data_IF_378923942743
#
_entry.id   IF_378923942743
#
_cell.length_a   1.000
_cell.length_b   1.000
_cell.length_c   1.000
_cell.angle_alpha   90.00
_cell.angle_beta   90.00
_cell.angle_gamma   90.00
#
_symmetry.space_group_name_H-M   'P 1'
#
loop_
_entity.id
_entity.type
_entity.pdbx_description
1 polymer ?
#
# COMPACT_ATOMS: atom_id res chain seq x y z
N UNK A 1 -3.66 -23.12 68.28
CA UNK A 1 -4.02 -22.30 67.35
C UNK A 1 -4.27 -22.44 66.05
N UNK A 2 -4.79 -23.59 65.07
CA UNK A 2 -4.63 -24.31 64.04
C UNK A 2 -6.38 -24.92 64.24
N UNK A 3 -7.11 -25.29 65.06
CA UNK A 3 -8.50 -25.52 64.42
C UNK A 3 -9.63 -24.80 64.31
N UNK A 4 -9.24 -23.24 64.53
CA UNK A 4 -10.45 -22.31 64.70
C UNK A 4 -10.31 -21.43 62.97
N UNK A 5 -9.53 -21.81 62.58
CA UNK A 5 -9.33 -20.89 61.01
C UNK A 5 -10.03 -22.24 59.75
N UNK A 6 -10.32 -23.77 59.97
CA UNK A 6 -10.70 -24.81 59.55
C UNK A 6 -12.53 -24.48 59.28
N UNK A 7 -13.08 -24.43 60.81
CA UNK A 7 -14.59 -24.37 61.04
C UNK A 7 -15.08 -22.93 60.66
N UNK A 8 -14.21 -21.63 60.25
CA UNK A 8 -14.75 -20.23 59.45
C UNK A 8 -14.80 -20.63 58.18
N UNK A 9 -13.65 -21.51 57.57
CA UNK A 9 -14.21 -22.36 56.23
C UNK A 9 -15.20 -23.07 55.79
N UNK A 10 -15.44 -23.64 56.35
CA UNK A 10 -16.41 -24.68 56.23
C UNK A 10 -18.23 -24.13 56.14
N UNK A 11 -18.35 -22.71 57.29
CA UNK A 11 -19.23 -22.36 57.47
C UNK A 11 -19.52 -21.02 56.56
N UNK A 12 -18.81 -20.62 55.70
CA UNK A 12 -19.04 -19.91 54.71
C UNK A 12 -19.24 -20.51 53.23
N UNK A 13 -18.54 -21.87 53.01
CA UNK A 13 -18.87 -22.75 51.75
C UNK A 13 -20.76 -23.40 52.12
N UNK A 14 -20.98 -23.28 53.20
CA UNK A 14 -22.80 -24.08 53.43
C UNK A 14 -23.33 -22.84 52.65
N UNK A 15 -22.83 -21.65 52.94
CA UNK A 15 -23.94 -20.43 52.70
C UNK A 15 -23.95 -19.98 51.54
N UNK A 16 -22.76 -20.56 50.49
CA UNK A 16 -22.58 -20.44 49.57
C UNK A 16 -23.09 -21.65 48.53
N UNK A 17 -23.45 -22.38 49.12
CA UNK A 17 -24.42 -23.84 48.26
C UNK A 17 -25.60 -23.56 48.68
N UNK A 18 -25.57 -22.92 49.65
CA UNK A 18 -27.57 -22.74 50.15
C UNK A 18 -27.83 -21.51 49.01
N UNK A 19 -27.46 -20.10 48.73
CA UNK A 19 -27.32 -19.33 48.30
C UNK A 19 -27.86 -19.77 46.50
N UNK A 20 -26.93 -20.96 46.00
CA UNK A 20 -26.69 -21.21 45.18
C UNK A 20 -27.99 -22.40 44.62
N UNK A 21 -28.45 -23.08 45.53
CA UNK A 21 -29.69 -23.47 45.52
C UNK A 21 -30.68 -23.03 45.57
N UNK A 22 -30.83 -22.14 46.22
CA UNK A 22 -32.24 -21.23 45.90
C UNK A 22 -32.55 -20.58 44.80
N UNK A 23 -30.96 -19.98 44.13
CA UNK A 23 -31.54 -19.82 42.78
C UNK A 23 -31.89 -20.78 41.18
N UNK A 24 -31.64 -22.03 41.99
CA UNK A 24 -31.74 -22.92 40.85
C UNK A 24 -33.12 -23.31 40.67
N UNK A 25 -33.70 -23.37 41.94
CA UNK A 25 -35.27 -23.52 42.11
C UNK A 25 -36.09 -22.49 41.38
N UNK A 26 -35.71 -21.37 41.28
CA UNK A 26 -36.43 -20.09 40.71
C UNK A 26 -36.77 -20.29 38.98
N UNK A 27 -35.95 -21.08 38.28
CA UNK A 27 -36.25 -21.46 36.80
C UNK A 27 -37.11 -22.35 36.68
N UNK A 28 -38.03 -21.80 35.38
CA UNK A 28 -39.29 -22.91 34.73
C UNK A 28 -38.34 -24.39 33.51
N UNK A 29 -37.80 -25.06 34.24
CA UNK A 29 -37.61 -26.10 34.02
C UNK A 29 -37.65 -27.12 34.64
N UNK A 30 -38.42 -27.07 35.86
CA UNK A 30 -38.69 -27.87 36.43
C UNK A 30 -39.36 -29.27 35.58
N UNK A 31 -39.27 -29.54 34.80
CA UNK A 31 -40.12 -30.89 34.03
C UNK A 31 -38.95 -31.84 33.78
N UNK A 32 -38.12 -32.15 33.28
CA UNK A 32 -37.15 -32.83 33.15
C UNK A 32 -36.40 -33.57 34.07
N UNK A 33 -36.70 -33.56 35.11
CA UNK A 33 -35.61 -34.18 35.99
C UNK A 33 -36.89 -34.90 37.04
N UNK A 34 -37.85 -36.18 36.88
CA UNK A 34 -38.50 -36.83 37.32
C UNK A 34 -37.21 -38.45 37.37
N UNK A 35 -36.08 -38.26 37.70
CA UNK A 35 -35.56 -39.12 37.86
C UNK A 35 -35.32 -39.92 39.77
N UNK A 36 -36.53 -40.72 39.57
CA UNK A 36 -36.11 -41.30 40.68
C UNK A 36 -35.41 -42.42 42.00
N UNK A 37 -34.77 -41.58 42.67
CA UNK A 37 -33.75 -42.40 43.57
C UNK A 37 -34.34 -42.67 44.39
N UNK A 38 -34.39 -44.75 44.17
CA UNK A 38 -34.45 -45.51 44.50
C UNK A 38 -33.08 -45.94 45.31
N UNK A 39 -32.68 -45.21 46.34
CA UNK A 39 -31.94 -45.94 47.11
C UNK A 39 -31.34 -45.12 48.30
N UNK A 40 -31.45 -45.72 49.45
CA UNK A 40 -30.87 -44.52 50.51
C UNK A 40 -29.92 -43.89 50.62
N UNK A 41 -29.89 -42.14 50.43
CA UNK A 41 -28.38 -41.46 50.00
C UNK A 41 -27.78 -41.29 51.70
N UNK A 42 -27.51 -42.01 52.54
CA UNK A 42 -27.03 -41.79 53.81
C UNK A 42 -25.36 -42.57 53.63
N UNK A 43 -25.55 -43.20 52.65
CA UNK A 43 -24.28 -44.29 52.70
C UNK A 43 -23.50 -43.94 51.64
N UNK A 44 -23.34 -42.85 50.56
CA UNK A 44 -22.45 -42.25 49.46
C UNK A 44 -21.25 -41.62 50.27
N UNK A 45 -19.99 -42.29 50.48
CA UNK A 45 -18.95 -41.59 51.09
C UNK A 45 -18.88 -40.59 49.81
N UNK A 46 -18.87 -39.11 50.41
CA UNK A 46 -18.72 -37.90 49.30
C UNK A 46 -16.54 -38.86 48.88
N UNK A 47 -15.91 -38.84 49.93
CA UNK A 47 -14.85 -39.70 49.70
C UNK A 47 -14.48 -40.25 48.76
N UNK A 48 -15.14 -41.34 48.26
CA UNK A 48 -15.22 -42.69 47.33
C UNK A 48 -15.61 -42.10 46.08
N UNK A 49 -16.48 -40.73 45.87
CA UNK A 49 -16.97 -40.64 44.67
C UNK A 49 -16.37 -39.27 44.44
N UNK A 50 -15.67 -38.32 45.02
CA UNK A 50 -14.53 -37.72 44.85
C UNK A 50 -13.24 -38.14 44.68
N UNK A 51 -12.97 -39.28 45.05
CA UNK A 51 -11.96 -39.82 44.93
C UNK A 51 -11.66 -40.83 43.06
N UNK A 52 -12.77 -41.37 43.41
CA UNK A 52 -13.41 -42.18 42.03
C UNK A 52 -13.77 -41.65 40.40
N UNK A 53 -13.89 -39.76 41.10
CA UNK A 53 -13.92 -38.75 40.35
C UNK A 53 -12.24 -38.42 39.93
N UNK A 54 -11.68 -38.54 41.11
CA UNK A 54 -9.90 -38.19 40.80
C UNK A 54 -9.31 -39.05 40.43
N UNK A 55 -9.88 -40.41 40.27
CA UNK A 55 -9.60 -42.03 39.61
C UNK A 55 -9.32 -42.16 38.13
N UNK A 56 -10.68 -41.11 37.77
CA UNK A 56 -10.57 -40.95 36.16
C UNK A 56 -9.50 -40.12 35.79
N UNK A 57 -8.37 -39.95 36.33
CA UNK A 57 -7.14 -38.50 35.86
C UNK A 57 -6.60 -38.80 34.84
N UNK A 58 -6.65 -39.94 34.05
CA UNK A 58 -5.41 -39.86 33.01
C UNK A 58 -6.02 -39.02 31.52
N UNK A 59 -6.98 -39.96 31.42
CA UNK A 59 -7.68 -39.25 30.30
C UNK A 59 -8.19 -37.69 30.16
N UNK A 60 -8.47 -37.27 31.32
CA UNK A 60 -8.92 -35.52 31.47
C UNK A 60 -7.46 -34.50 31.65
N UNK A 61 -6.33 -35.58 32.20
CA UNK A 61 -4.88 -34.93 31.70
C UNK A 61 -4.68 -34.85 30.32
N UNK A 62 -4.62 -35.96 29.96
CA UNK A 62 -4.40 -36.41 28.54
C UNK A 62 -4.51 -34.88 27.45
N UNK A 63 -5.84 -34.76 27.37
CA UNK A 63 -6.63 -33.69 26.59
C UNK A 63 -6.20 -32.10 27.15
N UNK A 64 -5.79 -32.06 28.15
CA UNK A 64 -5.71 -31.12 28.46
C UNK A 64 -4.22 -30.57 28.56
N UNK A 65 -3.06 -31.34 28.56
CA UNK A 65 -1.75 -31.14 27.94
C UNK A 65 -1.62 -31.29 26.58
N UNK A 66 -2.94 -32.11 25.76
CA UNK A 66 -2.95 -31.82 24.41
C UNK A 66 -3.06 -30.78 23.93
N UNK A 67 -4.22 -29.53 24.66
CA UNK A 67 -4.63 -28.74 24.36
C UNK A 67 -3.69 -27.60 24.32
N UNK A 68 -3.00 -28.20 25.62
CA UNK A 68 -1.89 -26.64 25.80
C UNK A 68 -0.35 -26.51 24.96
N UNK A 69 -0.16 -28.25 24.42
CA UNK A 69 0.73 -28.35 23.46
C UNK A 69 0.06 -27.86 22.06
N UNK A 70 -0.80 -28.08 21.68
CA UNK A 70 -1.26 -27.57 20.57
C UNK A 70 -1.52 -25.60 20.16
N UNK A 71 -1.86 -25.51 21.65
CA UNK A 71 -2.10 -23.57 21.69
C UNK A 71 -0.42 -23.02 21.94
N UNK A 72 0.31 -23.93 22.28
CA UNK A 72 1.55 -23.30 22.40
C UNK A 72 2.40 -23.60 20.64
N UNK A 73 2.09 -24.04 20.16
CA UNK A 73 2.57 -24.24 19.09
C UNK A 73 2.27 -23.78 18.08
N UNK A 74 0.46 -23.87 18.15
CA UNK A 74 0.07 -22.37 17.20
C UNK A 74 0.60 -21.52 17.46
N UNK A 75 0.71 -21.01 18.90
CA UNK A 75 1.17 -19.77 19.08
C UNK A 75 2.46 -19.55 18.61
N UNK A 76 3.50 -20.43 18.67
CA UNK A 76 4.84 -20.35 18.29
C UNK A 76 4.82 -20.07 16.84
N UNK A 77 4.07 -21.00 15.95
CA UNK A 77 3.89 -20.49 14.64
C UNK A 77 3.15 -19.44 13.98
N UNK A 78 2.39 -18.49 14.93
CA UNK A 78 1.98 -17.34 14.74
C UNK A 78 3.21 -16.22 14.66
N UNK A 79 3.35 -16.95 15.62
CA UNK A 79 5.23 -15.25 16.22
C UNK A 79 6.03 -15.73 15.24
N UNK A 80 6.37 -16.76 14.61
CA UNK A 80 7.52 -17.10 13.77
C UNK A 80 6.58 -16.42 12.42
N UNK A 81 5.82 -16.20 12.15
CA UNK A 81 5.03 -16.14 10.93
C UNK A 81 4.99 -14.31 11.00
N UNK A 82 4.97 -13.44 12.02
CA UNK A 82 4.70 -12.10 12.41
C UNK A 82 6.45 -11.62 12.18
N UNK A 83 7.42 -12.62 12.92
CA UNK A 83 8.83 -12.47 12.53
C UNK A 83 8.92 -12.27 11.20
N UNK A 84 8.69 -13.26 10.65
CA UNK A 84 9.48 -13.11 8.80
C UNK A 84 8.20 -11.99 8.41
N UNK A 85 6.93 -11.71 8.60
CA UNK A 85 5.99 -10.62 8.14
C UNK A 85 6.77 -9.21 8.81
N UNK A 86 7.23 -8.90 9.72
CA UNK A 86 7.81 -7.44 9.57
C UNK A 86 9.57 -7.39 9.78
N UNK A 87 10.27 -8.39 9.54
CA UNK A 87 11.22 -8.26 8.89
C UNK A 87 11.08 -8.51 7.32
N UNK A 88 10.08 -8.13 6.56
CA UNK A 88 9.46 -8.68 5.07
C UNK A 88 9.53 -7.48 5.04
N UNK A 89 8.32 -6.72 5.88
CA UNK A 89 7.86 -5.45 5.83
C UNK A 89 9.16 -4.35 6.56
N UNK A 90 10.33 -4.55 7.29
CA UNK A 90 11.45 -3.32 7.55
C UNK A 90 12.07 -3.49 6.13
N UNK A 91 12.44 -4.37 5.50
CA UNK A 91 13.64 -4.76 4.27
C UNK A 91 12.40 -4.27 3.62
N UNK A 92 11.06 -4.06 3.10
CA UNK A 92 10.43 -3.76 2.31
C UNK A 92 9.85 -1.58 2.53
N UNK A 93 10.39 -1.45 3.60
CA UNK A 93 9.93 0.08 3.71
C UNK A 93 11.51 0.64 4.01
N UNK A 94 12.06 -0.01 4.10
CA UNK A 94 14.21 0.42 3.78
C UNK A 94 13.96 0.27 2.13
N UNK A 95 13.79 -0.22 1.60
CA UNK A 95 13.85 -0.63 0.07
C UNK A 95 13.08 0.90 -0.45
N UNK A 96 12.00 1.26 0.38
CA UNK A 96 11.02 2.15 -0.30
C UNK A 96 11.52 3.68 0.52
N UNK A 97 12.22 3.72 1.34
CA UNK A 97 13.11 4.80 1.63
C UNK A 97 14.19 5.30 0.50
N UNK A 98 14.05 5.96 -0.56
CA UNK A 98 14.37 7.03 -1.37
C UNK A 98 14.94 8.12 -0.49
N UNK A 99 15.14 8.38 0.59
CA UNK A 99 15.03 9.51 1.25
C UNK A 99 16.34 9.73 1.23
N UNK A 100 17.71 8.86 1.02
CA UNK A 100 18.58 8.92 1.16
C UNK A 100 19.42 7.95 -0.21
N UNK A 101 19.34 8.51 -1.60
CA UNK A 101 19.98 8.77 -2.57
C UNK A 101 21.32 9.52 -2.17
N UNK A 102 22.45 8.92 -1.76
CA UNK A 102 23.50 10.46 -1.49
C UNK A 102 23.80 11.38 -2.93
N UNK A 103 23.99 12.31 -2.78
CA UNK A 103 24.30 13.26 -4.07
C UNK A 103 24.90 12.43 -4.85
N UNK A 104 26.07 11.75 -4.74
CA UNK A 104 26.64 10.70 -5.23
C UNK A 104 26.22 9.88 -6.54
N UNK A 105 25.18 10.00 -5.78
CA UNK A 105 24.47 8.61 -7.15
C UNK A 105 23.51 9.42 -8.20
N UNK A 106 23.51 10.74 -7.71
CA UNK A 106 22.78 11.76 -9.18
C UNK A 106 23.83 11.70 -10.60
N UNK A 107 25.08 11.00 -10.34
CA UNK A 107 26.04 10.84 -11.22
C UNK A 107 25.55 9.58 -12.52
N UNK A 108 25.17 8.45 -11.69
CA UNK A 108 24.64 7.03 -12.47
C UNK A 108 23.35 7.79 -12.82
N UNK A 109 22.47 8.39 -12.45
CA UNK A 109 21.28 8.02 -13.06
C UNK A 109 20.76 9.14 -14.20
N UNK A 110 20.39 8.39 -15.36
CA UNK A 110 19.99 8.57 -16.81
C UNK A 110 18.70 9.87 -16.82
N UNK A 111 19.68 10.79 -18.16
CA UNK A 111 18.77 11.68 -17.94
C UNK A 111 17.40 11.33 -18.59
N UNK A 112 16.11 11.90 -18.14
CA UNK A 112 14.81 11.64 -18.52
C UNK A 112 14.32 12.51 -19.41
N UNK A 113 13.50 12.26 -21.00
CA UNK A 113 12.75 13.19 -21.26
C UNK A 113 10.85 12.84 -21.09
N UNK A 114 10.82 13.90 -20.42
CA UNK A 114 8.79 13.76 -19.96
C UNK A 114 8.03 14.07 -21.40
N UNK A 115 7.41 13.50 -22.12
CA UNK A 115 6.32 13.60 -23.35
C UNK A 115 5.45 13.78 -22.93
N UNK A 116 4.50 14.78 -23.17
CA UNK A 116 3.14 15.12 -22.56
C UNK A 116 2.36 15.70 -23.44
N UNK A 117 1.41 14.75 -24.37
CA UNK A 117 0.45 14.79 -25.48
C UNK A 117 -0.65 15.66 -24.96
N UNK A 118 -0.63 16.46 -25.88
CA UNK A 118 -1.55 17.49 -25.48
C UNK A 118 -3.13 17.57 -26.77
N UNK A 119 -3.99 17.65 -26.34
CA UNK A 119 -5.23 17.63 -27.50
C UNK A 119 -6.53 18.33 -26.76
N UNK A 120 -6.46 19.48 -26.86
CA UNK A 120 -8.06 20.72 -26.45
C UNK A 120 -7.87 19.91 -24.68
N UNK A 121 -6.55 20.72 -23.89
CA UNK A 121 -6.62 20.64 -22.59
C UNK A 121 -6.20 21.95 -22.06
N UNK A 122 -6.74 22.89 -22.61
CA UNK A 122 -6.58 24.48 -21.91
C UNK A 122 -6.98 24.48 -20.49
N UNK A 123 -7.56 23.57 -19.84
CA UNK A 123 -8.03 23.64 -18.43
C UNK A 123 -6.79 23.19 -17.45
N UNK A 124 -6.29 22.43 -18.02
CA UNK A 124 -5.10 21.06 -17.23
C UNK A 124 -3.96 21.44 -17.33
N UNK A 125 -3.35 22.01 -18.68
CA UNK A 125 -2.10 21.73 -19.19
C UNK A 125 -1.03 22.41 -18.20
N UNK A 126 -1.95 23.80 -17.69
CA UNK A 126 -0.49 24.51 -17.13
C UNK A 126 -0.15 23.86 -15.65
N UNK A 127 -1.37 23.53 -14.93
CA UNK A 127 -0.94 22.97 -13.93
C UNK A 127 -0.15 22.06 -13.64
N UNK A 128 -0.31 20.84 -14.81
CA UNK A 128 0.45 19.76 -15.43
C UNK A 128 1.85 20.13 -15.30
N UNK A 129 2.01 21.25 -16.53
CA UNK A 129 3.38 21.51 -16.83
C UNK A 129 4.17 22.12 -15.41
N UNK A 130 3.45 22.59 -14.88
CA UNK A 130 3.80 23.10 -13.48
C UNK A 130 4.26 22.86 -12.38
N UNK A 131 3.69 21.08 -12.18
CA UNK A 131 3.49 19.75 -11.29
C UNK A 131 4.78 18.96 -11.89
N UNK A 132 4.72 19.32 -13.47
CA UNK A 132 6.48 18.74 -13.76
C UNK A 132 7.89 19.10 -13.58
N UNK A 133 7.43 20.92 -13.68
CA UNK A 133 8.65 21.48 -13.42
C UNK A 133 9.15 21.32 -11.89
N UNK A 134 8.18 20.99 -10.86
CA UNK A 134 8.74 20.82 -9.63
C UNK A 134 9.03 19.55 -9.34
N UNK A 135 9.62 18.90 -10.01
CA UNK A 135 10.08 17.16 -9.74
C UNK A 135 11.38 16.85 -9.33
N UNK A 136 11.27 15.78 -8.27
CA UNK A 136 12.97 16.26 -8.26
C UNK A 136 14.09 15.09 -9.04
N UNK A 137 14.18 15.59 -9.69
CA UNK A 137 15.13 14.49 -10.80
C UNK A 137 16.37 15.46 -11.37
N UNK A 138 17.68 14.64 -11.13
CA UNK A 138 18.89 15.45 -11.31
C UNK A 138 19.09 16.22 -12.78
N UNK A 139 18.66 15.51 -13.72
CA UNK A 139 18.45 16.34 -15.28
C UNK A 139 17.61 15.55 -15.89
N UNK A 140 16.19 16.44 -16.31
CA UNK A 140 15.69 15.89 -17.20
C UNK A 140 14.72 17.17 -17.90
N UNK A 141 14.04 16.94 -19.20
CA UNK A 141 13.71 17.87 -19.94
C UNK A 141 11.66 17.88 -19.91
N UNK A 142 10.99 18.49 -20.33
CA UNK A 142 9.85 18.45 -20.64
C UNK A 142 9.28 18.91 -22.01
N UNK A 143 9.17 17.87 -22.92
CA UNK A 143 8.26 18.11 -23.80
C UNK A 143 6.96 18.21 -24.20
N UNK A 144 6.07 19.13 -24.37
CA UNK A 144 4.64 19.05 -24.59
C UNK A 144 4.78 19.20 -25.38
N UNK A 145 3.39 18.43 -26.24
CA UNK A 145 3.36 18.43 -27.50
C UNK A 145 1.64 19.05 -27.88
N UNK A 146 2.02 19.51 -28.26
CA UNK A 146 0.17 20.29 -28.93
C UNK A 146 -0.30 19.27 -30.08
N UNK A 147 -1.12 18.46 -30.18
CA UNK A 147 -1.41 17.17 -31.59
C UNK A 147 -2.65 18.28 -32.26
N UNK A 148 -2.41 19.33 -32.59
CA UNK A 148 -3.08 20.03 -33.47
C UNK A 148 -4.72 20.56 -32.80
N UNK A 149 -4.69 20.83 -31.36
CA UNK A 149 -5.62 21.28 -30.52
C UNK A 149 -6.51 22.83 -30.98
N UNK A 150 -7.65 22.53 -31.38
CA UNK A 150 -8.44 23.30 -32.05
C UNK A 150 -8.99 24.41 -30.48
N UNK A 151 -8.55 24.70 -29.60
CA UNK A 151 -8.70 25.40 -28.67
C UNK A 151 -7.46 26.11 -28.20
N UNK A 152 -7.46 27.46 -27.37
CA UNK A 152 -5.94 27.86 -27.01
C UNK A 152 -5.40 27.41 -25.91
N UNK A 153 -4.95 25.70 -25.94
CA UNK A 153 -4.28 24.84 -24.96
C UNK A 153 -2.85 25.75 -25.13
N UNK A 154 -1.89 25.90 -26.72
CA UNK A 154 -0.93 26.39 -27.11
C UNK A 154 -1.01 27.94 -26.53
N UNK A 155 -2.05 28.61 -26.45
CA UNK A 155 -2.00 29.94 -25.93
C UNK A 155 -1.86 30.12 -24.58
N UNK A 156 -2.85 29.30 -23.75
CA UNK A 156 -2.53 29.43 -22.42
C UNK A 156 -0.57 28.76 -22.02
N UNK A 157 -0.37 28.44 -22.78
CA UNK A 157 1.20 27.42 -22.68
C UNK A 157 2.18 29.00 -22.85
N UNK A 158 1.75 29.44 -23.85
CA UNK A 158 2.60 30.38 -24.27
C UNK A 158 2.47 31.55 -23.05
N UNK A 159 1.53 32.20 -22.84
CA UNK A 159 1.09 33.28 -21.83
C UNK A 159 1.84 33.00 -20.45
N UNK A 160 1.84 31.23 -20.00
CA UNK A 160 2.06 30.98 -18.96
C UNK A 160 3.78 30.51 -18.41
N UNK A 161 4.39 30.40 -19.34
CA UNK A 161 5.61 30.21 -19.75
C UNK A 161 6.47 30.97 -20.64
N UNK A 162 6.31 31.89 -20.93
CA UNK A 162 6.86 33.21 -22.03
C UNK A 162 7.69 32.02 -23.07
N UNK A 163 7.00 31.25 -23.63
CA UNK A 163 7.63 30.19 -24.83
C UNK A 163 7.60 31.47 -26.00
N UNK A 164 8.55 30.86 -26.54
CA UNK A 164 9.61 31.81 -27.81
C UNK A 164 9.90 30.26 -29.13
N UNK A 165 9.29 31.07 -30.46
CA UNK A 165 9.42 30.09 -31.49
C UNK A 165 11.04 29.69 -31.22
N UNK A 166 11.59 28.34 -31.74
CA UNK A 166 13.00 28.60 -31.65
C UNK A 166 13.11 26.95 -33.27
N UNK A 167 13.88 27.72 -33.92
CA UNK A 167 14.01 26.60 -34.87
C UNK A 167 14.87 25.75 -34.70
N UNK A 168 14.58 24.64 -34.38
CA UNK A 168 15.45 23.33 -33.65
C UNK A 168 15.18 22.32 -34.72
N UNK A 169 16.73 21.98 -35.37
CA UNK A 169 16.99 20.77 -36.26
C UNK A 169 16.57 19.45 -35.19
N UNK A 170 15.97 18.75 -35.64
CA UNK A 170 15.50 17.28 -34.95
C UNK A 170 16.18 16.12 -35.50
N UNK A 171 15.71 15.06 -35.00
CA UNK A 171 16.08 13.79 -35.76
C UNK A 171 14.81 13.15 -36.05
N UNK A 172 14.28 13.02 -37.57
CA UNK A 172 12.97 12.52 -38.02
C UNK A 172 13.05 11.20 -38.01
N UNK A 173 13.26 10.00 -36.64
CA UNK A 173 13.13 8.93 -37.05
C UNK A 173 11.97 7.57 -36.64
N UNK A 174 10.99 8.64 -36.74
CA UNK A 174 9.76 8.05 -36.40
C UNK A 174 9.03 8.87 -37.39
N UNK A 175 8.11 8.04 -38.10
CA UNK A 175 6.89 8.80 -38.88
C UNK A 175 5.75 9.55 -37.83
N UNK A 176 5.73 10.78 -38.30
CA UNK A 176 5.16 11.36 -37.37
C UNK A 176 4.12 12.43 -38.87
N UNK A 177 3.13 13.60 -38.17
CA UNK A 177 2.76 14.50 -38.99
C UNK A 177 3.52 15.25 -39.03
N UNK A 178 3.65 16.60 -39.41
CA UNK A 178 4.66 17.47 -39.79
C UNK A 178 4.32 18.34 -38.36
N UNK A 179 5.59 18.35 -38.18
CA UNK A 179 5.50 19.78 -37.31
C UNK A 179 5.61 21.03 -37.40
N UNK A 180 5.06 21.96 -37.04
CA UNK A 180 4.70 23.43 -37.73
C UNK A 180 5.50 24.38 -36.70
N UNK A 181 5.55 24.27 -35.93
CA UNK A 181 6.36 25.23 -34.42
C UNK A 181 6.83 24.32 -33.64
N UNK A 182 8.25 24.76 -33.03
CA UNK A 182 8.84 24.11 -31.82
C UNK A 182 9.12 25.93 -31.00
N UNK A 183 8.93 25.67 -30.00
CA UNK A 183 9.00 26.74 -28.78
C UNK A 183 9.37 26.29 -27.51
N UNK A 184 10.57 27.16 -26.95
CA UNK A 184 11.49 27.03 -26.28
C UNK A 184 10.80 28.01 -25.09
N UNK A 185 10.56 27.73 -23.54
CA UNK A 185 10.57 28.60 -22.32
C UNK A 185 11.74 29.44 -22.52
N UNK A 186 11.64 30.93 -22.11
CA UNK A 186 12.53 31.52 -21.57
C UNK A 186 13.17 31.48 -19.59
N UNK A 187 11.71 31.35 -19.78
CA UNK A 187 11.72 30.89 -18.11
C UNK A 187 12.39 29.97 -17.65
N UNK A 188 11.97 28.48 -18.58
CA UNK A 188 12.38 27.48 -17.74
C UNK A 188 13.16 26.40 -19.10
N UNK A 189 14.56 26.86 -18.91
CA UNK A 189 15.61 25.85 -20.00
C UNK A 189 15.12 24.32 -20.26
N UNK A 190 14.42 23.83 -20.00
CA UNK A 190 14.38 22.51 -19.52
C UNK A 190 12.78 21.94 -20.27
N UNK A 191 11.86 23.42 -20.43
CA UNK A 191 10.44 22.88 -21.02
C UNK A 191 10.55 23.62 -22.43
N UNK A 192 10.44 22.56 -23.26
CA UNK A 192 9.72 22.96 -24.71
C UNK A 192 8.40 22.17 -24.98
N UNK A 193 7.73 23.51 -25.67
CA UNK A 193 6.47 22.84 -26.64
C UNK A 193 6.51 22.84 -28.12
N UNK A 194 5.98 21.81 -28.84
CA UNK A 194 5.99 21.36 -30.18
C UNK A 194 4.26 21.42 -30.66
N UNK A 195 4.78 22.42 -31.49
CA UNK A 195 2.79 22.67 -31.85
C UNK A 195 3.06 21.76 -33.62
N UNK A 196 2.26 20.52 -33.85
CA UNK A 196 2.32 19.67 -35.14
C UNK A 196 0.65 19.55 -35.39
N UNK A 197 1.00 18.80 -36.67
CA UNK A 197 -0.41 18.49 -37.38
C UNK A 197 -1.19 17.55 -36.45
N UNK A 198 -2.52 17.45 -36.18
CA UNK A 198 -3.10 16.56 -35.47
C UNK A 198 -3.16 14.91 -35.80
N UNK A 199 -2.34 14.32 -34.97
CA UNK A 199 -2.05 12.48 -35.67
C UNK A 199 -2.37 11.39 -34.82
N UNK A 200 -3.50 11.87 -33.64
CA UNK A 200 -3.44 11.42 -32.72
C UNK A 200 -2.40 11.04 -31.34
N UNK A 201 -2.56 10.42 -30.29
CA UNK A 201 -1.57 10.12 -29.04
C UNK A 201 -0.52 9.42 -29.46
N UNK A 202 -0.30 8.23 -30.15
CA UNK A 202 1.06 7.32 -30.61
C UNK A 202 1.77 8.62 -31.83
N UNK A 203 1.28 9.32 -32.63
CA UNK A 203 2.04 10.09 -33.87
C UNK A 203 2.30 11.32 -32.63
N UNK A 204 1.89 11.94 -32.01
CA UNK A 204 2.39 13.23 -30.89
C UNK A 204 3.96 12.32 -29.79
N UNK A 205 3.16 11.24 -29.66
CA UNK A 205 4.46 11.08 -28.44
C UNK A 205 5.60 10.41 -29.62
N UNK A 206 5.58 9.74 -30.69
CA UNK A 206 6.61 9.46 -31.90
C UNK A 206 7.12 11.18 -32.08
N UNK A 207 6.59 12.45 -32.31
CA UNK A 207 6.75 13.58 -32.50
C UNK A 207 7.74 14.08 -31.44
N UNK A 208 7.24 13.73 -30.01
CA UNK A 208 8.03 13.98 -28.72
C UNK A 208 9.50 13.03 -28.93
N UNK A 209 9.67 11.97 -29.66
CA UNK A 209 10.82 11.54 -29.21
C UNK A 209 11.88 11.71 -30.25
N UNK A 210 11.41 11.91 -31.32
CA UNK A 210 12.25 12.77 -32.89
C UNK A 210 12.77 13.66 -32.04
N UNK A 211 12.22 14.22 -31.32
CA UNK A 211 12.56 15.67 -30.18
C UNK A 211 13.13 15.77 -29.07
N UNK A 212 13.18 14.52 -28.62
CA UNK A 212 14.38 14.08 -27.44
C UNK A 212 15.61 14.22 -27.18
N UNK A 213 16.19 14.36 -26.55
CA UNK A 213 17.28 14.91 -26.28
C UNK A 213 18.12 13.29 -25.64
N UNK A 214 17.48 13.25 -24.61
CA UNK A 214 17.89 11.86 -23.61
C UNK A 214 17.18 10.71 -24.19
N UNK A 215 18.17 9.69 -23.22
CA UNK A 215 18.02 8.33 -23.60
C UNK A 215 16.82 7.39 -22.85
N UNK A 216 16.09 7.89 -22.16
CA UNK A 216 14.82 7.57 -21.25
C UNK A 216 13.88 8.58 -21.38
N UNK A 217 12.39 7.97 -22.16
CA UNK A 217 11.53 8.51 -22.48
C UNK A 217 10.63 8.13 -21.57
N UNK A 218 9.67 8.98 -21.07
CA UNK A 218 8.34 9.17 -19.69
C UNK A 218 7.25 9.78 -20.41
N UNK A 219 6.59 8.93 -20.64
CA UNK A 219 5.07 9.07 -21.01
C UNK A 219 3.94 9.26 -20.30
N UNK A 220 3.53 10.44 -20.34
CA UNK A 220 2.35 11.16 -19.32
C UNK A 220 1.78 11.90 -20.35
N UNK A 221 0.19 11.55 -19.61
CA UNK A 221 -1.21 12.22 -20.12
C UNK A 221 -1.19 14.09 -19.55
N UNK A 222 -1.61 14.41 -20.26
CA UNK A 222 -1.42 16.24 -20.12
C UNK A 222 -2.46 16.16 -19.06
N UNK A 223 -3.32 15.47 -18.41
CA UNK A 223 -4.21 15.72 -17.19
C UNK A 223 -4.13 15.27 -15.92
N UNK A 224 -2.99 14.41 -16.30
CA UNK A 224 -2.35 13.78 -14.57
C UNK A 224 -1.02 14.55 -14.14
N UNK A 225 -0.89 14.24 -13.09
CA UNK A 225 0.09 14.82 -11.53
C UNK A 225 0.69 13.68 -11.05
N UNK A 226 2.29 14.24 -11.41
CA UNK A 226 3.57 13.51 -10.95
C UNK A 226 3.92 13.76 -9.24
N UNK A 227 4.25 12.88 -8.39
CA UNK A 227 4.65 13.47 -7.57
C UNK A 227 6.16 13.51 -7.34
N UNK A 228 6.28 14.45 -6.72
CA UNK A 228 8.05 15.19 -6.68
C UNK A 228 9.09 14.11 -6.70
N UNK A 229 8.96 12.54 -6.17
CA UNK A 229 9.70 11.58 -6.43
C UNK A 229 9.61 10.46 -7.45
N UNK A 230 8.64 11.18 -8.10
CA UNK A 230 7.90 9.99 -8.65
C UNK A 230 9.20 9.37 -10.13
N UNK A 231 9.94 9.96 -10.79
CA UNK A 231 10.60 10.31 -11.40
C UNK A 231 12.44 8.93 -10.80
N UNK A 232 12.07 9.75 -9.73
CA UNK A 232 13.47 8.86 -9.06
C UNK A 232 13.21 7.84 -8.48
N UNK A 233 11.95 7.03 -8.56
CA UNK A 233 11.23 5.92 -8.17
C UNK A 233 11.17 5.19 -9.63
N UNK A 234 11.11 5.35 -10.83
CA UNK A 234 10.85 4.94 -12.44
C UNK A 234 12.53 4.89 -12.36
N UNK A 235 13.24 5.58 -12.52
CA UNK A 235 14.55 5.27 -12.65
C UNK A 235 15.10 3.92 -11.98
N UNK A 236 15.17 3.37 -10.63
CA UNK A 236 15.34 2.81 -9.89
C UNK A 236 15.80 1.36 -10.42
N UNK A 237 14.68 0.97 -11.00
CA UNK A 237 14.92 -0.44 -11.78
C UNK A 237 16.16 -0.66 -12.69
N UNK A 238 16.52 1.12 -13.39
CA UNK A 238 17.05 1.16 -14.89
C UNK A 238 18.74 1.17 -14.12
N UNK A 239 18.77 1.37 -12.51
CA UNK A 239 19.82 1.66 -12.09
C UNK A 239 20.63 0.07 -11.42
N UNK A 240 19.18 -1.17 -11.46
CA UNK A 240 19.24 -1.93 -10.35
C UNK A 240 19.88 -3.02 -11.73
N UNK A 241 19.17 -2.87 -12.62
CA UNK A 241 19.27 -3.89 -13.90
C UNK A 241 19.52 -2.88 -15.33
N UNK A 242 20.98 -3.67 -15.75
CA UNK A 242 20.66 -2.68 -17.20
C UNK A 242 20.20 -3.16 -18.11
N UNK A 243 19.28 -4.61 -18.01
CA UNK A 243 18.66 -5.11 -18.96
C UNK A 243 17.57 -4.66 -18.93
N UNK A 244 17.20 -3.32 -17.91
CA UNK A 244 15.43 -2.96 -17.99
C UNK A 244 15.29 -1.79 -19.15
N UNK A 245 14.51 -2.64 -19.84
CA UNK A 245 13.71 -1.65 -21.04
C UNK A 245 12.85 -0.94 -20.65
N UNK A 246 12.08 -1.18 -19.08
CA UNK A 246 10.89 -0.27 -19.13
C UNK A 246 10.31 -0.64 -18.00
N UNK A 247 9.77 0.92 -17.01
CA UNK A 247 9.60 0.54 -15.91
C UNK A 247 8.45 1.25 -15.72
N UNK A 248 7.51 1.22 -15.04
CA UNK A 248 5.74 1.36 -14.92
C UNK A 248 5.54 1.68 -13.87
N UNK A 249 4.73 2.80 -13.67
CA UNK A 249 4.45 2.99 -12.02
C UNK A 249 2.92 2.93 -11.83
N UNK A 250 2.47 3.04 -10.43
CA UNK A 250 1.34 3.01 -9.98
C UNK A 250 -0.04 4.23 -10.06
N UNK A 251 -0.63 4.44 -11.10
CA UNK A 251 -1.28 5.64 -11.46
C UNK A 251 -2.81 5.15 -10.50
N UNK A 252 -3.13 6.33 -9.57
CA UNK A 252 -4.29 6.25 -9.02
C UNK A 252 -4.83 7.98 -9.15
N UNK A 253 -6.11 7.35 -9.35
CA UNK A 253 -7.18 8.31 -9.63
C UNK A 253 -7.37 9.08 -8.42
N UNK A 254 -6.92 10.46 -8.62
CA UNK A 254 -7.21 11.90 -8.03
C UNK A 254 -8.87 12.39 -8.38
N UNK A 255 -9.41 11.90 -7.53
CA UNK A 255 -11.18 12.78 -7.79
C UNK A 255 -11.33 13.72 -6.61
N UNK A 256 -11.71 15.07 -7.58
CA UNK A 256 -12.19 16.08 -6.80
C UNK A 256 -12.47 16.02 -5.33
N UNK A 257 -11.69 16.38 -4.39
CA UNK A 257 -12.38 17.14 -3.19
C UNK A 257 -13.63 18.39 -3.12
#
# INVERSE_FOLDING_TARGET
>A
MSSNLLDAASGHADVLVSAALTHAKALPLAGWFDFSWGGDMSAIDLNEWVSGVISQQPVVGFFQWFFIIYFLVLCTIYLLLEMVAISYIKNYMDNRSLNVLPRAYKKYFRPISVLVPAFNEMGSIVQTVQSLLRLNYPEFEIIVINDGSTDDTLGQLRMAFDLQPFAEAYRDRLKTMPVRQVYNSRRYANLRVIDKENGGKSDSLNAGINLARYPLYCCMDADSILLPESLLLLAKPFLEDTNTVAAGGTVRILNDC
#
